data_IF_353822925406
#
_entry.id   IF_353822925406
#
_cell.length_a   1.000
_cell.length_b   1.000
_cell.length_c   1.000
_cell.angle_alpha   90.00
_cell.angle_beta   90.00
_cell.angle_gamma   90.00
#
_symmetry.space_group_name_H-M   'P 1'
#
loop_
_entity.id
_entity.type
_entity.pdbx_description
1 polymer ?
#
# COMPACT_ATOMS: atom_id res chain seq x y z
N UNK A 1 52.56 -51.70 -13.59
CA UNK A 1 52.01 -50.59 -13.98
C UNK A 1 50.44 -50.87 -13.54
N UNK A 2 50.15 -51.14 -12.40
CA UNK A 2 48.22 -50.91 -11.46
C UNK A 2 48.28 -49.47 -11.22
N UNK A 3 49.23 -48.62 -10.53
CA UNK A 3 49.27 -47.52 -9.92
C UNK A 3 49.01 -46.25 -10.67
N UNK A 4 49.47 -46.39 -11.78
CA UNK A 4 48.63 -44.99 -12.73
C UNK A 4 47.28 -44.74 -12.63
N UNK A 5 46.37 -45.80 -13.04
CA UNK A 5 45.48 -45.58 -13.68
C UNK A 5 44.49 -45.48 -12.29
N UNK A 6 44.57 -45.87 -10.99
CA UNK A 6 44.50 -45.28 -9.58
C UNK A 6 44.17 -43.84 -9.48
N UNK A 7 45.56 -43.01 -9.80
CA UNK A 7 45.47 -41.48 -9.62
C UNK A 7 45.23 -40.84 -10.48
N UNK A 8 44.51 -41.37 -11.75
CA UNK A 8 43.78 -41.11 -12.79
C UNK A 8 42.30 -40.82 -12.28
N UNK A 9 42.11 -42.22 -11.89
CA UNK A 9 41.09 -41.90 -11.20
C UNK A 9 40.41 -41.63 -10.31
N UNK A 10 41.04 -41.06 -9.34
CA UNK A 10 40.74 -39.98 -8.18
C UNK A 10 41.52 -39.01 -8.57
N UNK A 11 41.89 -38.49 -9.68
CA UNK A 11 41.62 -37.23 -10.04
C UNK A 11 40.64 -36.30 -10.93
N UNK A 12 40.02 -37.72 -11.58
CA UNK A 12 38.41 -37.34 -11.77
C UNK A 12 37.36 -37.71 -11.32
N UNK A 13 37.38 -37.69 -9.70
CA UNK A 13 36.39 -38.18 -9.15
C UNK A 13 36.22 -36.86 -8.24
N UNK A 14 37.76 -36.24 -7.69
CA UNK A 14 37.70 -34.76 -7.04
C UNK A 14 36.92 -34.04 -8.31
N UNK A 15 38.02 -33.69 -9.56
CA UNK A 15 36.97 -32.64 -10.47
C UNK A 15 35.39 -32.76 -10.47
N UNK A 16 34.94 -33.87 -10.40
CA UNK A 16 33.67 -33.88 -9.85
C UNK A 16 32.84 -33.44 -9.13
N UNK A 17 33.49 -34.08 -8.27
CA UNK A 17 33.23 -33.04 -6.80
C UNK A 17 33.26 -31.70 -6.75
N UNK A 18 34.28 -31.59 -7.36
CA UNK A 18 34.37 -29.90 -7.25
C UNK A 18 33.16 -29.16 -8.32
N UNK A 19 32.93 -30.08 -9.19
CA UNK A 19 32.49 -29.40 -10.54
C UNK A 19 30.47 -29.38 -9.84
N UNK A 20 30.09 -30.61 -9.04
CA UNK A 20 29.10 -30.69 -8.33
C UNK A 20 28.86 -29.55 -6.90
N UNK A 21 30.07 -29.36 -6.55
CA UNK A 21 30.19 -28.56 -5.24
C UNK A 21 29.87 -27.43 -6.04
N UNK A 22 30.37 -26.54 -7.20
CA UNK A 22 30.38 -25.57 -7.59
C UNK A 22 28.83 -24.93 -8.51
N UNK A 23 28.44 -26.10 -8.86
CA UNK A 23 27.03 -26.03 -9.59
C UNK A 23 25.75 -25.58 -8.64
N UNK A 24 26.18 -27.05 -7.21
CA UNK A 24 25.33 -26.38 -6.28
C UNK A 24 25.31 -24.81 -5.69
N UNK A 25 26.53 -24.41 -5.54
CA UNK A 25 27.06 -23.02 -5.19
C UNK A 25 26.52 -22.23 -5.73
N UNK A 26 26.45 -21.90 -7.35
CA UNK A 26 25.92 -21.34 -7.92
C UNK A 26 24.45 -21.35 -8.04
N UNK A 27 23.85 -22.22 -7.78
CA UNK A 27 22.43 -22.44 -7.85
C UNK A 27 21.49 -21.86 -6.46
N UNK A 28 22.06 -22.07 -5.49
CA UNK A 28 22.82 -21.91 -4.15
C UNK A 28 22.05 -20.52 -4.02
N UNK A 29 23.51 -19.88 -4.50
CA UNK A 29 23.18 -18.40 -4.83
C UNK A 29 22.30 -17.58 -5.44
N UNK A 30 21.87 -17.79 -6.66
CA UNK A 30 21.07 -17.65 -7.84
C UNK A 30 20.05 -17.73 -7.09
N UNK A 31 18.99 -18.47 -6.31
CA UNK A 31 18.03 -18.98 -5.63
C UNK A 31 17.68 -17.98 -4.38
N UNK A 32 18.68 -17.59 -3.54
CA UNK A 32 18.90 -17.03 -2.56
C UNK A 32 18.87 -15.11 -3.02
N UNK A 33 19.86 -15.02 -4.09
CA UNK A 33 19.72 -13.36 -4.25
C UNK A 33 18.06 -12.99 -4.50
N UNK A 34 17.57 -13.59 -5.58
CA UNK A 34 16.24 -13.76 -6.16
C UNK A 34 14.92 -14.20 -4.82
N UNK A 35 15.25 -14.87 -3.84
CA UNK A 35 14.27 -14.34 -3.12
C UNK A 35 14.24 -13.10 -2.05
N UNK A 36 16.07 -12.49 -1.75
CA UNK A 36 16.22 -11.50 -1.26
C UNK A 36 15.59 -10.34 -2.32
N UNK A 37 15.61 -10.12 -3.32
CA UNK A 37 15.42 -9.30 -4.22
C UNK A 37 13.75 -9.14 -3.44
N UNK A 38 12.95 -10.14 -4.00
CA UNK A 38 11.45 -9.96 -4.08
C UNK A 38 10.96 -9.88 -2.60
N UNK A 39 12.06 -10.08 -1.04
CA UNK A 39 11.30 -9.88 -0.26
C UNK A 39 11.62 -8.77 0.36
N UNK A 40 12.80 -7.43 -0.52
CA UNK A 40 13.23 -6.34 -0.27
C UNK A 40 11.73 -5.52 -1.05
N UNK A 41 11.24 -6.29 -2.30
CA UNK A 41 10.18 -5.38 -3.12
C UNK A 41 8.72 -5.34 -2.16
N UNK A 42 8.61 -6.76 -1.84
CA UNK A 42 7.37 -6.79 -0.90
C UNK A 42 7.70 -5.65 0.60
N UNK A 43 8.80 -5.76 1.17
CA UNK A 43 9.09 -4.92 2.24
C UNK A 43 8.78 -3.65 2.02
N UNK A 44 9.20 -3.29 0.79
CA UNK A 44 8.51 -1.64 0.21
C UNK A 44 6.97 -1.17 -0.11
N UNK A 45 6.66 -2.30 -0.37
CA UNK A 45 5.21 -2.07 -0.90
C UNK A 45 4.87 -2.33 0.26
N UNK A 46 4.71 -2.61 1.35
CA UNK A 46 4.31 -2.92 2.55
C UNK A 46 4.42 -1.74 3.78
N UNK A 47 5.51 -1.03 3.35
CA UNK A 47 5.97 0.31 4.19
C UNK A 47 5.37 1.52 3.32
N UNK A 48 5.13 1.51 2.09
CA UNK A 48 4.08 2.75 1.59
C UNK A 48 2.65 2.33 1.44
N UNK A 49 2.42 0.93 1.51
CA UNK A 49 0.64 1.10 2.17
C UNK A 49 0.56 1.56 3.31
N UNK A 50 1.16 1.34 4.61
CA UNK A 50 1.00 1.83 5.84
C UNK A 50 0.91 2.83 6.23
N UNK A 51 2.37 3.29 5.37
CA UNK A 51 2.39 5.21 5.26
C UNK A 51 0.86 5.63 4.47
N UNK A 52 0.38 5.22 3.65
CA UNK A 52 -0.74 5.65 2.92
C UNK A 52 -2.07 5.65 4.05
N UNK A 53 -2.14 4.39 4.89
CA UNK A 53 -3.02 4.15 5.57
C UNK A 53 -3.10 5.26 6.79
N UNK A 54 -1.43 5.46 7.28
CA UNK A 54 -1.84 6.56 8.54
C UNK A 54 -2.31 7.81 7.89
N UNK A 55 -1.74 8.35 7.08
CA UNK A 55 -2.66 9.47 6.26
C UNK A 55 -3.87 9.75 6.05
N UNK A 56 -4.37 8.58 5.25
CA UNK A 56 -5.54 8.45 5.59
C UNK A 56 -6.13 8.91 6.38
N UNK A 57 -6.20 8.03 7.49
CA UNK A 57 -6.26 8.28 8.86
C UNK A 57 -6.20 9.38 9.51
N UNK A 58 -5.24 10.30 9.19
CA UNK A 58 -4.91 11.80 9.66
C UNK A 58 -5.63 12.70 8.80
N UNK A 59 -6.10 12.17 7.89
CA UNK A 59 -6.88 12.95 6.62
C UNK A 59 -8.12 13.12 7.08
N UNK A 60 -8.65 11.89 7.57
CA UNK A 60 -10.23 11.24 7.98
C UNK A 60 -10.63 12.54 9.37
N UNK A 61 -9.71 12.67 9.96
CA UNK A 61 -9.42 13.47 10.97
C UNK A 61 -9.82 14.91 11.60
N UNK A 62 -8.71 15.16 9.72
CA UNK A 62 -9.42 16.89 9.80
C UNK A 62 -10.38 16.64 8.90
N UNK A 63 -11.31 16.01 7.81
CA UNK A 63 -12.08 16.29 7.46
C UNK A 63 -13.43 15.69 8.54
N UNK A 64 -12.95 15.25 9.54
CA UNK A 64 -14.19 15.69 10.57
C UNK A 64 -14.82 16.48 11.14
N UNK A 65 -13.79 17.42 11.35
CA UNK A 65 -13.36 18.44 12.23
C UNK A 65 -13.64 19.90 11.54
N UNK A 66 -13.59 19.94 10.06
CA UNK A 66 -13.63 20.84 9.08
C UNK A 66 -15.26 21.05 8.71
N UNK A 67 -15.76 21.96 8.82
CA UNK A 67 -17.24 22.56 8.35
C UNK A 67 -18.08 21.96 7.58
N UNK A 68 -19.09 21.08 7.44
CA UNK A 68 -19.67 20.97 6.24
C UNK A 68 -19.55 21.66 4.83
N UNK A 69 -19.18 20.66 3.96
CA UNK A 69 -19.35 21.34 2.38
C UNK A 69 -20.47 21.00 1.83
N UNK A 70 -21.61 22.03 1.22
CA UNK A 70 -22.31 21.24 0.25
C UNK A 70 -21.95 20.62 -1.39
N UNK A 71 -22.80 19.39 -1.51
CA UNK A 71 -21.49 18.98 -2.43
C UNK A 71 -22.31 19.23 -4.21
N UNK A 72 -21.05 19.67 -4.93
CA UNK A 72 -20.95 20.15 -5.64
C UNK A 72 -20.98 21.80 -5.74
N UNK A 73 -20.36 22.34 -4.75
CA UNK A 73 -20.25 23.74 -4.31
C UNK A 73 -18.94 24.14 -3.50
N UNK A 74 -17.82 23.50 -3.49
CA UNK A 74 -16.89 23.41 -2.70
C UNK A 74 -16.20 22.34 -3.00
N UNK A 75 -14.68 22.08 -2.32
CA UNK A 75 -13.57 21.11 -1.42
C UNK A 75 -13.02 20.85 -0.37
N UNK A 76 -12.72 20.21 0.35
CA UNK A 76 -12.07 20.15 1.47
C UNK A 76 -10.64 20.34 0.99
N UNK A 77 -9.67 21.27 1.94
CA UNK A 77 -8.51 21.83 1.64
C UNK A 77 -7.41 20.32 1.64
N UNK A 78 -7.41 20.09 0.56
CA UNK A 78 -6.61 18.67 0.41
C UNK A 78 -5.22 18.66 1.20
N UNK A 79 -5.03 17.52 2.11
CA UNK A 79 -4.30 17.91 2.66
C UNK A 79 -2.47 17.52 2.33
N UNK A 80 -2.20 17.55 2.97
CA UNK A 80 -0.38 17.73 2.65
C UNK A 80 -0.09 16.15 1.35
N UNK A 81 0.55 17.20 0.54
CA UNK A 81 1.03 15.90 -0.07
C UNK A 81 2.75 15.53 -0.16
N UNK A 82 3.24 14.40 0.00
CA UNK A 82 4.97 14.16 -0.18
C UNK A 82 4.97 13.64 -1.71
N UNK A 83 6.66 13.30 -1.40
CA UNK A 83 6.99 13.34 -3.07
C UNK A 83 6.36 11.79 -3.12
N UNK A 84 5.79 10.99 -2.48
CA UNK A 84 5.95 9.41 -2.78
C UNK A 84 3.96 9.71 -3.85
N UNK A 85 2.85 10.48 -2.92
CA UNK A 85 1.76 10.60 -3.13
C UNK A 85 1.10 12.03 -2.90
N UNK A 86 -0.18 11.64 -2.57
CA UNK A 86 -1.26 12.59 -2.57
C UNK A 86 -2.57 12.46 -1.82
N UNK A 87 -3.26 13.09 -1.93
CA UNK A 87 -4.81 12.97 -0.86
C UNK A 87 -5.86 13.57 -1.80
N UNK A 88 -6.90 12.94 -1.38
CA UNK A 88 -8.02 13.41 -2.31
C UNK A 88 -9.09 13.32 -1.04
N UNK A 89 -9.53 14.45 -1.13
CA UNK A 89 -11.00 14.40 -0.05
C UNK A 89 -12.34 14.78 -0.66
N UNK A 90 -12.68 14.07 -1.70
CA UNK A 90 -13.83 14.52 -2.29
C UNK A 90 -15.11 13.88 -1.87
N UNK A 91 -16.24 15.44 -1.35
CA UNK A 91 -17.61 15.55 -0.89
C UNK A 91 -18.25 15.37 -2.18
N UNK A 92 -19.32 14.21 -2.10
CA UNK A 92 -20.67 13.79 -3.06
C UNK A 92 -21.83 14.13 -2.16
N UNK A 93 -22.55 13.95 -2.55
CA UNK A 93 -24.42 13.57 -2.20
C UNK A 93 -24.53 12.62 -1.28
N UNK A 94 -24.63 12.13 -0.24
CA UNK A 94 -25.15 10.99 -0.10
C UNK A 94 -26.58 10.76 -0.16
N UNK A 95 -26.81 9.27 -0.62
CA UNK A 95 -27.70 9.24 -1.46
C UNK A 95 -28.29 7.46 -0.49
N UNK A 96 -30.10 7.65 -0.42
CA UNK A 96 -30.03 6.62 0.01
C UNK A 96 -30.42 5.08 -0.77
N UNK A 97 -30.93 4.00 0.03
CA UNK A 97 -30.81 2.57 -0.72
C UNK A 97 -31.73 2.44 -2.13
N UNK A 98 -32.20 3.97 -2.54
CA UNK A 98 -32.93 3.75 -3.82
C UNK A 98 -32.11 5.10 -4.73
N UNK A 99 -30.52 5.46 -4.66
CA UNK A 99 -30.03 6.03 -4.81
C UNK A 99 -30.36 7.44 -4.62
N UNK A 100 -31.63 7.97 -4.21
CA UNK A 100 -32.15 9.66 -4.03
C UNK A 100 -30.95 10.08 -2.98
N UNK A 101 -30.76 11.67 -3.39
CA UNK A 101 -30.28 12.43 -2.70
C UNK A 101 -31.00 12.94 -1.18
N UNK A 102 -29.57 12.92 0.20
CA UNK A 102 -30.20 13.18 0.86
C UNK A 102 -29.87 14.49 1.37
N UNK A 103 -31.27 15.44 1.58
CA UNK A 103 -30.65 17.15 1.52
C UNK A 103 -30.13 17.34 3.19
N UNK A 104 -28.61 17.66 2.95
CA UNK A 104 -28.41 18.13 4.26
C UNK A 104 -27.04 17.07 5.29
N UNK A 105 -26.74 15.72 3.90
CA UNK A 105 -25.98 14.93 4.37
C UNK A 105 -25.03 14.80 3.15
N UNK A 106 -23.62 14.78 3.66
CA UNK A 106 -22.54 14.35 2.37
C UNK A 106 -22.09 13.63 2.71
N UNK A 107 -21.59 12.67 1.67
CA UNK A 107 -20.48 11.69 1.76
C UNK A 107 -19.40 11.79 1.12
N UNK A 108 -18.11 11.70 2.15
CA UNK A 108 -16.68 12.14 1.76
C UNK A 108 -15.70 11.28 1.24
N UNK A 109 -15.51 10.94 0.56
CA UNK A 109 -14.67 10.10 -0.33
C UNK A 109 -13.02 10.34 0.10
N UNK A 110 -12.28 9.85 0.68
CA UNK A 110 -10.75 10.57 0.98
C UNK A 110 -10.30 9.17 0.10
N UNK A 111 -9.34 9.47 -0.40
CA UNK A 111 -8.27 8.47 -1.49
C UNK A 111 -6.72 8.96 -1.08
N UNK A 112 -6.00 8.07 -1.26
CA UNK A 112 -4.44 8.54 -1.08
C UNK A 112 -3.83 8.12 -2.62
N UNK A 113 -3.39 8.30 -3.46
CA UNK A 113 -2.69 8.25 -4.90
C UNK A 113 -1.23 8.13 -4.76
N UNK A 114 -0.70 7.23 -5.49
CA UNK A 114 0.89 7.36 -5.82
C UNK A 114 0.85 8.27 -6.74
N UNK A 115 2.21 9.15 -6.61
CA UNK A 115 2.21 10.31 -7.53
C UNK A 115 2.85 9.69 -8.76
N UNK A 116 3.79 8.73 -8.83
CA UNK A 116 4.25 7.81 -10.39
C UNK A 116 3.15 7.68 -10.87
N UNK A 117 2.03 6.37 -10.32
CA UNK A 117 1.47 5.87 -11.45
C UNK A 117 -0.01 6.57 -11.34
N UNK A 118 -0.73 7.37 -10.34
CA UNK A 118 -1.52 8.13 -9.95
C UNK A 118 -3.05 7.13 -9.85
N UNK A 119 -2.27 5.98 -9.35
CA UNK A 119 -2.64 4.57 -8.93
C UNK A 119 -3.40 4.76 -7.33
N UNK A 120 -4.53 4.12 -6.51
CA UNK A 120 -4.48 4.19 -5.28
C UNK A 120 -4.37 2.96 -4.97
N UNK A 121 -3.07 3.84 -3.96
CA UNK A 121 -2.57 2.61 -2.93
C UNK A 121 -3.54 2.12 -1.90
N UNK A 122 -4.53 2.85 -1.13
CA UNK A 122 -4.98 1.80 0.16
C UNK A 122 -6.61 2.00 -0.71
N UNK A 123 -7.53 1.37 0.67
CA UNK A 123 -9.14 1.32 -0.10
C UNK A 123 -9.53 2.33 0.42
N UNK A 124 -10.34 3.40 -0.37
CA UNK A 124 -10.71 4.18 0.18
C UNK A 124 -11.57 4.74 0.86
N UNK A 125 -11.35 5.68 2.07
CA UNK A 125 -12.63 5.92 3.41
C UNK A 125 -13.61 7.08 2.73
N UNK A 126 -14.62 6.22 3.52
CA UNK A 126 -16.02 7.11 2.96
C UNK A 126 -16.41 7.21 4.53
N UNK A 127 -16.41 8.85 4.87
CA UNK A 127 -17.28 9.42 5.53
C UNK A 127 -18.47 9.88 5.50
N UNK A 128 -19.65 10.28 6.10
CA UNK A 128 -20.73 10.95 6.00
C UNK A 128 -20.74 12.07 7.44
N UNK A 129 -21.58 12.76 7.03
CA UNK A 129 -21.62 14.20 7.74
C UNK A 129 -23.10 15.10 7.51
N UNK A 130 -23.15 15.32 8.44
CA UNK A 130 -24.37 16.14 8.12
C UNK A 130 -24.39 17.33 8.49
N UNK A 131 -25.77 17.88 7.74
CA UNK A 131 -25.46 19.86 8.25
C UNK A 131 -26.71 20.20 9.72
N UNK A 132 -25.18 19.83 10.25
CA UNK A 132 -25.91 20.45 12.12
C UNK A 132 -26.58 21.60 11.86
N UNK A 133 -27.95 21.56 12.12
CA UNK A 133 -28.25 22.77 13.09
C UNK A 133 -27.30 23.55 14.41
N UNK A 134 -26.30 24.06 13.94
CA UNK A 134 -24.93 24.23 14.94
C UNK A 134 -24.27 23.12 15.47
N UNK A 135 -23.23 22.99 15.22
CA UNK A 135 -22.01 22.54 15.14
C UNK A 135 -21.74 21.25 15.90
N UNK A 136 -22.72 20.24 15.05
CA UNK A 136 -22.42 18.82 15.02
C UNK A 136 -21.14 17.94 14.42
N UNK A 137 -19.82 17.09 14.98
CA UNK A 137 -19.05 16.51 14.61
C UNK A 137 -19.66 15.10 13.78
N UNK A 138 -19.04 14.82 12.81
CA UNK A 138 -19.12 13.59 11.95
C UNK A 138 -19.00 12.62 12.72
N UNK A 139 -19.67 11.16 12.84
CA UNK A 139 -19.17 9.81 12.88
C UNK A 139 -18.27 9.15 11.58
N UNK A 140 -17.33 8.91 12.03
CA UNK A 140 -16.49 7.71 11.30
C UNK A 140 -16.48 6.29 11.57
N UNK A 141 -17.29 5.13 10.22
CA UNK A 141 -16.80 4.08 10.25
C UNK A 141 -15.71 3.99 10.03
N UNK A 142 -15.01 3.45 11.37
CA UNK A 142 -13.36 2.64 11.61
C UNK A 142 -13.19 1.39 11.03
N UNK A 143 -12.36 1.13 9.58
CA UNK A 143 -12.09 -0.06 9.35
C UNK A 143 -10.62 -0.18 9.45
N UNK A 144 -10.22 -1.34 10.06
CA UNK A 144 -9.17 -1.75 10.71
C UNK A 144 -7.77 -1.57 10.96
N UNK A 145 -7.66 -2.40 11.88
CA UNK A 145 -6.04 -1.95 13.04
C UNK A 145 -5.15 -1.43 12.44
N UNK A 146 -4.16 -0.41 12.36
CA UNK A 146 -3.12 -0.66 12.35
C UNK A 146 -2.06 0.81 11.88
N UNK A 147 -2.72 2.40 12.93
CA UNK A 147 -2.15 3.13 12.87
C UNK A 147 -3.20 3.77 14.22
#
# INVERSE_FOLDING_TARGET
>A
MRSTDRRAAQRGIALVEAVVALALLAIGVTVGLTGIETASAGAKEMVNRGRAQCMVRSESQYVALAPYVQPGAGRYAAPAQDRHGYLTAVPSAAVDASGTPLPGVESVTINYFDSATNSPVVQPVLMVKSQALSGGSAGVGQVGAGC
#
